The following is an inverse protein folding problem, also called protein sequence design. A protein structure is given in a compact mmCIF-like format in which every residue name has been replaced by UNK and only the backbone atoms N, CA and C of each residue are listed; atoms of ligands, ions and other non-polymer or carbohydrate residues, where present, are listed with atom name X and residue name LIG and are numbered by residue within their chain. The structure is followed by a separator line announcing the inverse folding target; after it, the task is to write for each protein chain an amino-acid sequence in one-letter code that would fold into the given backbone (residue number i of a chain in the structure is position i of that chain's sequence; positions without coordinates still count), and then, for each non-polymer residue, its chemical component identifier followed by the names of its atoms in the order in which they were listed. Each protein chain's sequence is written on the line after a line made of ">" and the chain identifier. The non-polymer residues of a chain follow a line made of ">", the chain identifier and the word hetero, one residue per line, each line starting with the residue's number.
data_IF_998725293431
#
_entry.id   IF_998725293431
#
_cell.length_a   1.000
_cell.length_b   1.000
_cell.length_c   1.000
_cell.angle_alpha   90.00
_cell.angle_beta   90.00
_cell.angle_gamma   90.00
#
_symmetry.space_group_name_H-M   'P 1'
#
loop_
_entity.id
_entity.type
_entity.pdbx_description
1 polymer ?
#
# COMPACT_ATOMS: atom_id res chain seq x y z
N UNK A 1 24.02 1.67 1.83
CA UNK A 1 22.34 1.03 2.23
C UNK A 1 21.67 0.56 0.98
N UNK A 2 21.38 0.13 0.62
CA UNK A 2 20.54 -0.67 -0.53
C UNK A 2 19.23 -1.11 0.26
N UNK A 3 18.12 -0.80 0.48
CA UNK A 3 16.84 -1.00 0.65
C UNK A 3 16.27 -1.95 -0.23
N UNK A 4 16.28 -3.11 -0.34
CA UNK A 4 15.62 -4.09 -1.64
C UNK A 4 14.13 -3.70 -2.02
N UNK A 5 13.70 -3.41 -0.69
CA UNK A 5 11.63 -2.80 -0.71
C UNK A 5 11.79 -1.94 -0.62
N UNK A 6 10.69 -0.88 -1.29
CA UNK A 6 10.58 0.42 -0.94
C UNK A 6 8.70 0.35 -0.89
N UNK A 7 8.35 0.79 -0.32
CA UNK A 7 6.94 0.91 -0.09
C UNK A 7 6.08 2.01 0.31
N UNK A 8 5.40 2.25 -1.24
CA UNK A 8 5.02 3.78 -1.74
C UNK A 8 3.49 3.82 -1.28
N UNK A 9 3.76 4.88 -0.14
CA UNK A 9 2.40 5.19 1.09
C UNK A 9 2.46 6.44 0.18
N UNK A 10 2.56 7.28 -0.31
CA UNK A 10 3.05 8.60 -0.68
C UNK A 10 1.46 8.69 -1.56
N UNK A 11 1.16 10.25 -1.84
CA UNK A 11 -0.39 10.33 -2.75
C UNK A 11 0.24 10.28 -4.08
N UNK A 12 -0.27 10.09 -4.65
CA UNK A 12 0.92 10.31 -5.74
C UNK A 12 1.19 11.54 -6.65
N UNK A 13 0.40 12.69 -6.40
CA UNK A 13 1.27 13.93 -6.53
C UNK A 13 2.46 14.04 -6.09
N UNK A 14 2.95 13.49 -4.53
CA UNK A 14 4.06 13.78 -4.19
C UNK A 14 5.07 12.12 -5.01
N UNK A 15 4.21 10.94 -5.08
CA UNK A 15 5.07 9.69 -5.89
C UNK A 15 6.03 10.04 -7.43
N UNK A 16 5.01 11.37 -7.89
CA UNK A 16 5.58 11.75 -8.79
C UNK A 16 6.92 12.23 -9.36
N UNK A 17 7.54 12.98 -7.96
CA UNK A 17 8.33 13.78 -7.72
C UNK A 17 9.76 12.11 -7.48
N UNK A 18 9.53 11.35 -7.48
CA UNK A 18 10.63 10.22 -7.53
C UNK A 18 10.31 9.44 -8.74
N UNK A 19 11.71 9.09 -9.46
CA UNK A 19 11.91 8.52 -10.10
C UNK A 19 12.42 7.09 -9.52
N UNK A 20 11.76 5.43 -9.57
CA UNK A 20 11.25 4.98 -8.48
C UNK A 20 12.20 3.80 -9.08
N UNK A 21 12.87 4.15 -10.85
CA UNK A 21 13.41 3.68 -11.89
C UNK A 21 14.72 3.68 -11.87
N UNK A 22 15.51 4.44 -11.23
CA UNK A 22 16.46 4.59 -10.59
C UNK A 22 17.22 4.36 -9.52
N UNK A 23 15.95 3.53 -8.64
CA UNK A 23 16.38 3.06 -7.12
C UNK A 23 17.16 1.81 -6.95
N UNK A 24 16.97 0.96 -7.46
CA UNK A 24 17.61 0.12 -7.99
C UNK A 24 16.93 -1.19 -6.88
N UNK A 25 15.70 -0.67 -6.47
CA UNK A 25 15.05 -1.44 -5.31
C UNK A 25 13.47 -1.78 -5.74
N UNK A 26 12.61 -3.13 -5.27
CA UNK A 26 11.35 -3.49 -5.67
C UNK A 26 10.43 -2.28 -5.04
N UNK A 27 9.37 -1.84 -5.52
CA UNK A 27 8.50 -1.08 -5.85
C UNK A 27 7.24 -1.51 -5.33
N UNK A 28 6.55 -1.23 -4.27
CA UNK A 28 5.52 -1.65 -4.10
C UNK A 28 4.40 -0.88 -3.20
N UNK A 29 3.51 -0.78 -3.81
CA UNK A 29 2.49 0.82 -4.15
C UNK A 29 1.34 -0.18 -3.54
N UNK A 30 0.68 -0.04 -2.16
CA UNK A 30 -0.49 -0.46 -1.81
C UNK A 30 -1.68 0.30 -1.95
N UNK A 31 -2.42 -0.30 -2.51
CA UNK A 31 -3.78 0.81 -3.02
C UNK A 31 -4.72 0.24 -1.93
N UNK A 32 -5.30 1.27 -1.53
CA UNK A 32 -7.09 1.32 -0.74
C UNK A 32 -8.07 1.68 -0.98
N UNK A 33 -8.65 0.74 -1.29
CA UNK A 33 -10.25 0.50 -2.05
C UNK A 33 -11.71 0.60 -0.67
N UNK A 34 -12.14 1.16 -1.19
CA UNK A 34 -13.43 0.99 -0.06
C UNK A 34 -15.06 1.08 -1.01
N UNK A 35 -16.25 -0.12 -0.62
CA UNK A 35 -17.37 -0.39 -1.51
C UNK A 35 -18.07 1.15 -0.97
N UNK A 36 -18.49 1.56 -2.37
CA UNK A 36 -20.12 2.56 -2.09
C UNK A 36 -20.43 1.68 -3.55
N UNK A 37 -21.68 1.78 -3.34
CA UNK A 37 -22.83 1.22 -4.05
C UNK A 37 -22.46 -0.15 -5.09
N UNK A 38 -21.48 -1.19 -4.28
CA UNK A 38 -21.48 -2.26 -5.24
C UNK A 38 -20.11 -2.10 -6.04
N UNK A 39 -19.31 -1.65 -5.69
CA UNK A 39 -17.84 -1.08 -6.68
C UNK A 39 -16.90 -0.64 -5.44
N UNK A 40 -15.87 -0.96 -5.49
CA UNK A 40 -14.55 -0.82 -5.19
C UNK A 40 -14.23 0.84 -5.53
N UNK A 41 -13.49 2.01 -4.80
CA UNK A 41 -12.94 3.06 -5.15
C UNK A 41 -12.23 3.36 -4.31
N UNK A 42 -11.27 4.12 -4.49
CA UNK A 42 -10.72 5.05 -3.64
C UNK A 42 -11.52 6.25 -3.47
N UNK A 43 -11.70 6.09 -1.85
CA UNK A 43 -11.92 7.24 -0.67
C UNK A 43 -11.00 8.29 -0.52
N UNK A 44 -10.66 8.79 -0.53
CA UNK A 44 -9.30 10.28 -0.83
C UNK A 44 -8.93 10.23 0.74
N UNK A 45 -10.11 10.08 1.90
CA UNK A 45 -9.99 10.66 3.13
C UNK A 45 -9.68 9.30 3.92
N UNK A 46 -10.02 8.45 3.47
CA UNK A 46 -9.60 6.75 4.25
C UNK A 46 -8.68 6.36 3.60
N UNK A 47 -8.23 6.46 2.22
CA UNK A 47 -6.96 5.74 1.61
C UNK A 47 -5.78 6.66 2.31
N UNK A 48 -5.68 7.90 2.37
CA UNK A 48 -4.83 8.75 2.96
C UNK A 48 -4.46 8.54 4.61
N UNK A 49 -5.97 7.75 5.65
CA UNK A 49 -5.63 7.39 6.49
C UNK A 49 -5.58 6.10 6.89
N UNK A 50 -5.51 4.50 5.90
CA UNK A 50 -5.39 3.83 5.89
C UNK A 50 -3.59 3.63 5.14
N UNK A 51 -2.86 4.53 4.48
CA UNK A 51 -1.70 4.62 4.34
C UNK A 51 -1.08 4.90 5.48
N UNK A 52 -1.18 5.98 6.70
CA UNK A 52 -0.51 5.84 7.63
C UNK A 52 -0.92 4.83 8.68
N UNK A 53 -2.15 4.40 8.52
CA UNK A 53 -2.00 2.73 8.91
C UNK A 53 -0.96 1.50 8.88
N UNK A 54 -1.03 1.28 7.54
CA UNK A 54 0.03 0.68 6.67
C UNK A 54 1.33 0.87 7.57
N UNK A 55 2.01 2.45 7.43
CA UNK A 55 3.36 2.25 8.06
C UNK A 55 3.27 2.19 9.24
N UNK A 56 2.55 3.12 10.10
CA UNK A 56 2.28 2.12 11.67
C UNK A 56 2.65 1.21 11.46
N UNK A 57 2.14 -0.09 10.76
CA UNK A 57 1.58 -1.65 11.31
C UNK A 57 3.17 -2.13 10.11
N UNK A 58 3.75 -1.49 9.13
CA UNK A 58 5.47 -2.43 8.82
C UNK A 58 6.36 -1.58 9.53
N UNK A 59 6.27 -0.46 10.95
CA UNK A 59 7.40 -0.26 11.50
C UNK A 59 6.82 -0.82 12.87
N UNK A 60 5.80 -1.00 13.12
CA UNK A 60 5.58 -2.31 14.35
C UNK A 60 6.41 -3.99 14.63
N UNK A 61 5.80 -3.65 13.20
CA UNK A 61 5.94 -5.44 13.02
C UNK A 61 7.11 -5.85 12.55
N UNK A 62 8.24 -4.85 11.57
CA UNK A 62 9.48 -4.62 11.53
C UNK A 62 9.31 -5.30 10.38
N UNK A 63 8.75 -5.02 9.44
CA UNK A 63 8.28 -5.55 8.16
C UNK A 63 9.02 -5.76 7.08
N UNK A 64 9.81 -6.41 6.17
CA UNK A 64 11.45 -6.50 5.56
C UNK A 64 10.81 -7.23 3.94
N UNK A 65 9.89 -7.91 4.45
CA UNK A 65 9.13 -8.60 2.75
C UNK A 65 7.86 -8.25 2.54
N UNK A 66 7.90 -7.96 0.95
CA UNK A 66 6.54 -7.20 0.57
C UNK A 66 5.17 -8.64 1.09
N UNK A 67 5.24 -9.51 1.08
CA UNK A 67 4.20 -10.67 1.41
C UNK A 67 3.54 -10.44 2.92
N UNK A 68 4.36 -9.96 3.60
CA UNK A 68 4.40 -9.76 5.20
C UNK A 68 3.11 -8.49 5.09
N UNK A 69 2.88 -7.93 4.02
CA UNK A 69 2.30 -6.63 4.02
C UNK A 69 0.74 -7.15 4.15
N UNK A 70 0.48 -8.28 3.61
CA UNK A 70 -0.99 -8.96 3.14
C UNK A 70 -1.54 -9.31 3.92
N UNK A 71 -0.86 -8.85 5.94
CA UNK A 71 -1.92 -9.37 6.61
C UNK A 71 -2.37 -7.93 7.35
N UNK A 72 -2.16 -6.89 6.70
CA UNK A 72 -2.37 -5.70 7.22
C UNK A 72 -3.85 -5.76 6.90
N UNK A 73 -4.61 -5.39 8.67
CA UNK A 73 -6.28 -5.29 8.91
C UNK A 73 -6.28 -4.17 9.40
N UNK A 74 -5.76 -3.25 8.85
CA UNK A 74 -5.92 -1.74 9.75
C UNK A 74 -7.47 -1.43 8.98
N UNK A 75 -8.37 -1.10 10.08
CA UNK A 75 -9.53 -0.42 10.66
C UNK A 75 -10.63 -1.33 9.18
N UNK A 76 -10.26 -2.85 9.56
CA UNK A 76 -11.36 -3.67 8.26
C UNK A 76 -10.77 -3.60 7.20
N UNK A 77 -10.18 -3.48 6.72
CA UNK A 77 -9.13 -3.49 5.18
C UNK A 77 -8.80 -4.77 5.21
N UNK A 78 -8.96 -5.41 4.44
CA UNK A 78 -8.18 -6.49 4.12
C UNK A 78 -7.55 -6.71 2.99
N UNK A 79 -6.71 -7.73 2.44
CA UNK A 79 -5.82 -8.18 1.37
C UNK A 79 -6.81 -9.00 0.33
N UNK A 80 -7.09 -7.91 -1.07
CA UNK A 80 -7.84 -8.63 -1.80
C UNK A 80 -6.81 -9.28 -3.11
N UNK A 81 -6.55 -10.52 -3.54
CA UNK A 81 -5.77 -11.52 -4.16
C UNK A 81 -6.65 -11.45 -5.44
N UNK A 82 -7.63 -11.29 -5.64
CA UNK A 82 -8.29 -11.01 -6.76
C UNK A 82 -7.99 -9.84 -7.72
N UNK A 83 -8.03 -8.60 -6.62
CA UNK A 83 -7.79 -7.07 -7.28
C UNK A 83 -6.22 -6.75 -7.55
N UNK A 84 -5.46 -7.47 -6.93
CA UNK A 84 -3.87 -6.96 -6.42
C UNK A 84 -3.07 -7.62 -8.02
N UNK A 85 -2.42 -6.95 -8.38
CA UNK A 85 -1.42 -6.85 -9.09
C UNK A 85 0.28 -7.44 -8.68
N UNK A 86 1.09 -7.67 -9.44
CA UNK A 86 2.63 -7.46 -8.76
C UNK A 86 2.85 -6.24 -8.48
N UNK A 87 3.76 -6.21 -7.51
CA UNK A 87 3.66 -4.51 -6.59
C UNK A 87 3.04 -3.60 -6.67
N UNK A 88 1.60 -4.48 -6.64
CA UNK A 88 0.33 -3.57 -6.17
C UNK A 88 -0.76 -4.08 -5.62
N UNK A 89 -0.38 -4.35 -4.31
CA UNK A 89 -1.51 -5.20 -3.62
C UNK A 89 -2.60 -3.95 -3.12
N UNK A 90 -3.65 -4.54 -3.31
CA UNK A 90 -5.31 -3.88 -3.01
C UNK A 90 -5.83 -4.33 -1.58
N UNK A 91 -5.89 -3.68 -1.01
CA UNK A 91 -6.75 -4.08 0.35
C UNK A 91 -8.17 -2.93 -0.17
N UNK A 92 -9.10 -3.53 0.10
CA UNK A 92 -10.59 -3.55 0.25
C UNK A 92 -11.29 -3.53 1.76
N UNK A 93 -12.25 -2.20 1.39
CA UNK A 93 -13.17 -2.15 3.21
C UNK A 93 -14.36 -2.25 2.77
#
# INVERSE_FOLDING_TARGET
>A
MNSDLIVNLASFEYSRSVDFGRLGARVVTPCFLDEKGGKYKVISFYAKRARGLMARYICAHRIVEEESLFGFEGEGYHYSGVLSAFGSPVFTR
#
